data_IF_167615986183
#
_entry.id   IF_167615986183
#
_cell.length_a   1.000
_cell.length_b   1.000
_cell.length_c   1.000
_cell.angle_alpha   90.00
_cell.angle_beta   90.00
_cell.angle_gamma   90.00
#
_symmetry.space_group_name_H-M   'P 1'
#
loop_
_entity.id
_entity.type
_entity.pdbx_description
1 polymer ?
#
# COMPACT_ATOMS: atom_id res chain seq x y z
N UNK A 1 -39.51 -15.87 -19.09
CA UNK A 1 -38.54 -16.95 -18.51
C UNK A 1 -37.41 -16.38 -18.13
N UNK A 2 -37.41 -15.73 -17.01
CA UNK A 2 -36.34 -14.81 -16.64
C UNK A 2 -34.97 -15.84 -16.23
N UNK A 3 -33.96 -15.89 -16.93
CA UNK A 3 -32.78 -16.47 -16.53
C UNK A 3 -31.91 -15.51 -15.35
N UNK A 4 -32.32 -15.90 -14.03
CA UNK A 4 -31.02 -15.17 -13.73
C UNK A 4 -29.91 -15.83 -13.61
N UNK A 5 -29.05 -14.67 -13.37
CA UNK A 5 -27.24 -15.03 -13.43
C UNK A 5 -26.93 -14.86 -11.85
N UNK A 6 -27.15 -16.42 -11.11
CA UNK A 6 -26.29 -16.56 -10.28
C UNK A 6 -24.73 -15.89 -10.44
N UNK A 7 -25.02 -14.90 -9.21
CA UNK A 7 -23.21 -14.74 -9.01
C UNK A 7 -22.72 -15.31 -8.15
N UNK A 8 -22.19 -16.86 -8.18
CA UNK A 8 -21.54 -17.11 -7.41
C UNK A 8 -20.65 -16.48 -6.92
N UNK A 9 -20.35 -16.51 -5.90
CA UNK A 9 -19.44 -15.57 -4.90
C UNK A 9 -17.82 -16.06 -4.86
N UNK A 10 -17.22 -15.88 -6.13
CA UNK A 10 -16.08 -16.54 -6.15
C UNK A 10 -14.65 -16.13 -4.62
N UNK A 11 -14.94 -15.60 -4.04
CA UNK A 11 -14.34 -15.38 -2.86
C UNK A 11 -14.61 -16.10 -1.53
N UNK A 12 -14.34 -17.33 -1.43
CA UNK A 12 -14.69 -17.56 -0.01
C UNK A 12 -13.44 -17.72 0.87
N UNK A 13 -14.04 -17.64 2.18
CA UNK A 13 -12.67 -17.77 3.09
C UNK A 13 -12.15 -19.48 3.46
N UNK A 14 -10.71 -19.05 3.14
CA UNK A 14 -10.46 -20.79 3.13
C UNK A 14 -10.85 -21.23 4.78
N UNK A 15 -11.04 -22.93 4.65
CA UNK A 15 -11.13 -23.57 5.70
C UNK A 15 -10.17 -23.14 6.81
N UNK A 16 -10.46 -22.73 7.81
CA UNK A 16 -9.14 -22.58 9.20
C UNK A 16 -8.50 -24.22 8.84
N UNK A 17 -7.14 -24.03 8.63
CA UNK A 17 -6.23 -24.69 8.90
C UNK A 17 -6.18 -25.44 10.29
N UNK A 18 -6.77 -26.85 10.36
CA UNK A 18 -6.70 -27.48 11.67
C UNK A 18 -5.05 -27.67 11.97
N UNK A 19 -5.49 -27.51 13.46
CA UNK A 19 -3.97 -27.48 14.20
C UNK A 19 -2.81 -29.17 13.56
N UNK A 20 -1.90 -28.63 12.64
CA UNK A 20 -1.59 -29.59 12.53
C UNK A 20 0.38 -29.99 13.53
N UNK A 21 0.33 -30.02 14.65
CA UNK A 21 1.82 -30.67 15.16
C UNK A 21 2.40 -29.64 15.44
N UNK A 22 2.87 -29.60 16.94
CA UNK A 22 3.30 -28.33 17.72
C UNK A 22 5.02 -28.17 17.34
N UNK A 23 5.32 -28.69 16.02
CA UNK A 23 6.97 -28.96 15.93
C UNK A 23 7.16 -27.40 14.78
N UNK A 24 6.22 -26.77 14.15
CA UNK A 24 6.11 -25.75 13.27
C UNK A 24 6.55 -24.25 13.86
N UNK A 25 6.52 -24.33 15.63
CA UNK A 25 6.51 -23.26 15.96
C UNK A 25 7.78 -22.00 16.26
N UNK A 26 8.80 -22.72 15.41
CA UNK A 26 9.98 -21.84 15.03
C UNK A 26 10.88 -21.36 14.05
N UNK A 27 10.23 -21.77 13.22
CA UNK A 27 10.33 -21.51 11.57
C UNK A 27 10.42 -19.86 10.77
N UNK A 28 11.17 -19.46 10.63
CA UNK A 28 11.05 -17.99 10.11
C UNK A 28 10.70 -18.35 8.59
N UNK A 29 9.30 -17.80 8.50
CA UNK A 29 8.91 -17.67 6.64
C UNK A 29 9.60 -17.13 6.14
N UNK A 30 10.31 -17.33 4.71
CA UNK A 30 10.75 -17.11 3.79
C UNK A 30 10.13 -15.87 2.79
N UNK A 31 9.95 -14.89 1.95
CA UNK A 31 9.64 -14.04 0.79
C UNK A 31 8.97 -14.92 -0.12
N UNK A 32 9.64 -15.91 -0.62
CA UNK A 32 9.16 -16.67 -2.03
C UNK A 32 8.15 -17.56 -1.21
N UNK A 33 7.66 -18.23 -0.14
CA UNK A 33 6.29 -18.39 0.31
C UNK A 33 4.99 -17.53 0.10
N UNK A 34 5.45 -16.67 -0.67
CA UNK A 34 4.69 -15.17 -0.31
C UNK A 34 4.40 -14.79 -2.09
N UNK A 35 5.71 -14.49 -2.22
CA UNK A 35 6.03 -13.72 -3.55
C UNK A 35 7.14 -14.50 -4.61
N UNK A 36 6.65 -14.40 -5.73
CA UNK A 36 7.02 -14.87 -7.25
C UNK A 36 8.48 -14.70 -6.97
N UNK A 37 9.29 -13.45 -7.21
CA UNK A 37 10.37 -12.84 -7.34
C UNK A 37 10.26 -11.91 -6.41
N UNK A 38 11.98 -10.99 -6.68
CA UNK A 38 12.49 -9.89 -5.83
C UNK A 38 13.14 -9.61 -7.12
N UNK A 39 13.78 -8.38 -7.35
CA UNK A 39 14.32 -7.60 -7.98
C UNK A 39 14.70 -6.20 -7.38
N UNK A 40 15.88 -5.72 -7.43
CA UNK A 40 17.04 -4.50 -6.72
C UNK A 40 16.89 -3.59 -7.97
N UNK A 41 16.30 -2.48 -8.12
CA UNK A 41 15.33 -1.47 -9.06
C UNK A 41 16.59 -0.32 -8.82
N UNK A 42 17.66 -0.42 -9.36
CA UNK A 42 18.55 0.84 -9.37
C UNK A 42 17.51 2.15 -10.23
N UNK A 43 17.96 3.32 -9.79
CA UNK A 43 17.31 4.63 -9.34
C UNK A 43 18.66 5.74 -9.87
N UNK A 44 19.29 6.06 -10.51
CA UNK A 44 20.14 6.94 -10.96
C UNK A 44 20.20 8.28 -10.43
N UNK A 45 18.80 9.01 -10.84
CA UNK A 45 18.44 9.99 -10.68
C UNK A 45 18.47 11.01 -9.52
N UNK A 46 17.99 9.89 -8.54
CA UNK A 46 17.72 9.48 -6.89
C UNK A 46 18.59 9.30 -6.10
N UNK A 47 19.72 8.24 -6.67
CA UNK A 47 20.94 7.64 -6.31
C UNK A 47 20.27 6.37 -5.08
N UNK A 48 18.53 5.70 -5.58
CA UNK A 48 18.24 4.88 -4.51
C UNK A 48 18.41 3.53 -5.72
N UNK A 49 18.53 2.78 -4.71
CA UNK A 49 18.18 1.28 -5.14
C UNK A 49 16.87 0.72 -4.49
N UNK A 50 16.12 0.22 -5.16
CA UNK A 50 14.83 -0.04 -4.20
C UNK A 50 14.46 -1.38 -4.46
N UNK A 51 14.64 -2.38 -3.38
CA UNK A 51 13.45 -3.78 -2.98
C UNK A 51 12.46 -3.38 -3.53
N UNK A 52 12.24 -4.37 -4.73
CA UNK A 52 10.66 -4.68 -5.25
C UNK A 52 10.61 -6.25 -5.37
N UNK A 53 9.29 -6.68 -4.83
CA UNK A 53 8.88 -7.81 -5.32
C UNK A 53 7.33 -7.73 -5.88
N UNK A 54 7.28 -8.85 -6.67
CA UNK A 54 6.23 -9.43 -7.48
C UNK A 54 5.58 -10.30 -7.28
N UNK A 55 4.30 -10.23 -7.63
CA UNK A 55 3.59 -11.60 -7.83
C UNK A 55 2.98 -11.63 -8.95
N UNK A 56 2.26 -12.59 -9.70
CA UNK A 56 1.27 -12.91 -10.77
C UNK A 56 2.58 -12.61 -12.07
N UNK A 57 1.44 -13.19 -13.31
CA UNK A 57 2.51 -12.89 -14.24
C UNK A 57 1.65 -12.42 -15.28
N UNK A 58 2.14 -11.61 -16.23
CA UNK A 58 1.61 -10.27 -17.27
C UNK A 58 1.32 -10.94 -18.33
N UNK A 59 -0.13 -10.97 -18.44
CA UNK A 59 -1.26 -11.25 -19.99
C UNK A 59 -1.28 -9.65 -20.76
N UNK A 60 -1.98 -9.60 -21.55
CA UNK A 60 -2.26 -8.53 -22.05
C UNK A 60 -3.74 -8.10 -21.57
N UNK A 61 -4.37 -6.23 -20.89
CA UNK A 61 -5.28 -5.72 -20.62
C UNK A 61 -4.87 -5.60 -19.12
N UNK A 62 -4.07 -4.86 -18.17
CA UNK A 62 -3.86 -5.99 -16.41
C UNK A 62 -3.99 -4.53 -15.65
N UNK A 63 -4.50 -5.43 -14.66
CA UNK A 63 -4.67 -4.38 -13.27
C UNK A 63 -3.65 -4.96 -12.55
N UNK A 64 -2.70 -3.65 -12.19
CA UNK A 64 -1.49 -3.96 -11.14
C UNK A 64 -1.74 -3.31 -10.29
N UNK A 65 -1.76 -3.79 -8.94
CA UNK A 65 -1.80 -3.55 -7.67
C UNK A 65 -0.09 -3.12 -7.06
N UNK A 66 -0.40 -2.01 -6.78
CA UNK A 66 1.52 -1.56 -5.95
C UNK A 66 0.88 -0.82 -4.43
N UNK A 67 1.19 -2.02 -3.69
CA UNK A 67 1.54 -1.98 -2.24
C UNK A 67 2.85 -0.75 -1.43
N UNK A 68 2.20 0.03 -1.05
CA UNK A 68 3.12 1.02 -0.28
C UNK A 68 2.75 0.82 0.91
N UNK A 69 3.97 0.65 1.77
CA UNK A 69 4.33 -0.04 3.72
C UNK A 69 4.00 1.37 4.58
N UNK A 70 3.78 1.32 5.62
CA UNK A 70 3.73 2.43 6.68
C UNK A 70 5.29 2.73 7.21
N UNK A 71 5.37 3.51 8.11
CA UNK A 71 6.53 3.95 8.23
C UNK A 71 7.10 2.84 9.46
N UNK A 72 8.36 2.10 9.32
CA UNK A 72 9.13 1.23 10.03
C UNK A 72 8.86 0.13 9.55
N UNK A 73 7.76 -0.39 8.76
CA UNK A 73 7.38 -1.69 8.15
C UNK A 73 8.43 -1.62 6.68
N UNK A 74 7.94 -2.92 5.97
CA UNK A 74 8.27 -3.25 4.58
C UNK A 74 7.23 -3.72 3.96
N UNK A 75 7.70 -3.84 2.52
CA UNK A 75 6.61 -4.51 1.78
C UNK A 75 6.56 -6.06 2.22
N UNK A 76 6.57 -6.45 2.73
CA UNK A 76 6.62 -7.90 3.45
C UNK A 76 5.71 -8.08 4.45
N UNK A 77 5.06 -6.79 4.68
CA UNK A 77 4.07 -6.89 5.07
C UNK A 77 2.42 -6.53 4.55
N UNK A 78 2.60 -6.71 3.26
CA UNK A 78 1.87 -7.45 2.14
C UNK A 78 1.53 -8.56 1.56
N UNK A 79 2.57 -9.85 2.40
CA UNK A 79 2.31 -11.15 2.30
C UNK A 79 1.11 -11.86 2.05
N UNK A 80 0.62 -11.64 3.13
CA UNK A 80 -0.77 -12.50 3.66
C UNK A 80 -1.79 -12.08 2.62
N UNK A 81 -1.68 -10.25 2.32
CA UNK A 81 -2.72 -9.87 1.05
C UNK A 81 -2.80 -10.67 0.17
N UNK A 82 -1.62 -10.09 -0.40
CA UNK A 82 -0.92 -11.20 -1.74
C UNK A 82 -1.14 -12.83 -1.62
N UNK A 83 -1.19 -13.33 -0.90
CA UNK A 83 -1.16 -14.61 -0.75
C UNK A 83 -2.97 -14.91 -0.69
N UNK A 84 -2.99 -14.04 -0.72
CA UNK A 84 -4.68 -14.41 -0.75
C UNK A 84 -5.40 -13.61 -2.10
N UNK A 85 -4.98 -12.70 -2.60
CA UNK A 85 -5.19 -11.79 -4.35
C UNK A 85 -4.35 -13.04 -5.33
N UNK A 86 -4.01 -14.08 -5.11
CA UNK A 86 -3.41 -14.74 -6.14
C UNK A 86 -3.82 -15.90 -6.19
N UNK A 87 -5.04 -16.48 -5.47
CA UNK A 87 -5.94 -17.48 -5.34
C UNK A 87 -7.11 -17.26 -6.21
N UNK A 88 -7.33 -15.83 -6.84
CA UNK A 88 -8.44 -15.52 -7.27
C UNK A 88 -8.70 -14.72 -8.25
N UNK A 89 -7.26 -14.27 -9.18
CA UNK A 89 -6.95 -13.35 -10.44
C UNK A 89 -5.78 -13.13 -11.28
N UNK A 90 -5.90 -12.91 -12.35
CA UNK A 90 -4.72 -12.68 -12.69
C UNK A 90 -4.43 -11.05 -12.88
N UNK A 91 -3.32 -10.92 -11.50
CA UNK A 91 -3.25 -9.20 -11.04
C UNK A 91 -1.27 -9.08 -11.60
N UNK A 92 -0.66 -8.62 -11.50
CA UNK A 92 -0.05 -7.59 -11.46
C UNK A 92 0.18 -7.31 -9.56
N UNK A 93 0.72 -7.69 -9.12
CA UNK A 93 1.11 -7.64 -7.60
C UNK A 93 2.40 -7.03 -7.58
N UNK A 94 2.47 -5.85 -6.90
CA UNK A 94 3.96 -5.10 -6.72
C UNK A 94 3.69 -4.68 -5.51
N UNK A 95 5.15 -4.45 -4.64
CA UNK A 95 5.29 -4.04 -2.87
C UNK A 95 6.61 -3.89 -3.03
N UNK A 96 7.07 -2.42 -2.92
CA UNK A 96 8.82 -2.29 -2.05
C UNK A 96 8.71 -1.85 -0.85
N UNK A 97 9.85 -2.04 -0.76
CA UNK A 97 10.75 -0.77 0.34
C UNK A 97 10.80 0.61 0.02
N UNK A 98 10.24 1.50 0.87
CA UNK A 98 10.54 2.69 0.96
C UNK A 98 12.35 3.37 1.49
N UNK A 99 12.52 4.30 1.01
CA UNK A 99 13.85 4.55 1.34
C UNK A 99 14.26 4.32 2.68
N UNK A 100 15.26 4.07 2.89
CA UNK A 100 15.52 3.88 4.28
C UNK A 100 15.10 2.78 5.39
N UNK A 101 14.41 1.57 4.49
CA UNK A 101 13.26 0.66 4.99
C UNK A 101 13.78 -0.57 4.41
N UNK A 102 13.82 -1.72 4.98
CA UNK A 102 13.90 -3.15 4.36
C UNK A 102 15.22 -3.10 3.12
N UNK A 103 14.90 -3.06 2.40
CA UNK A 103 16.14 -4.01 1.57
C UNK A 103 16.90 -2.35 0.45
N UNK A 104 15.94 -1.65 0.29
CA UNK A 104 16.99 -0.51 -0.19
C UNK A 104 17.59 -0.28 0.11
N UNK A 105 18.27 0.53 -0.61
CA UNK A 105 20.16 0.83 -0.53
C UNK A 105 19.68 2.38 -1.10
N UNK A 106 20.89 3.09 -0.78
CA UNK A 106 21.71 3.09 0.34
C UNK A 106 21.08 3.35 1.47
N UNK A 107 21.80 2.48 2.39
CA UNK A 107 20.65 2.53 3.98
C UNK A 107 21.91 3.71 4.57
N UNK A 108 20.69 5.14 4.11
CA UNK A 108 21.16 6.34 4.95
C UNK A 108 21.93 6.51 6.25
N UNK A 109 23.17 6.84 6.11
CA UNK A 109 23.77 6.80 7.34
C UNK A 109 23.43 7.65 8.57
N UNK A 110 24.22 7.45 9.30
CA UNK A 110 23.35 8.07 10.73
C UNK A 110 22.73 9.23 10.89
N UNK A 111 22.90 10.19 10.14
CA UNK A 111 22.16 11.65 10.39
C UNK A 111 21.39 12.14 9.59
N UNK A 112 21.57 11.64 8.20
CA UNK A 112 20.79 12.49 7.48
C UNK A 112 19.93 12.01 6.38
N UNK A 113 18.75 11.36 6.94
CA UNK A 113 17.65 10.59 6.92
C UNK A 113 16.53 11.88 6.05
N UNK A 114 16.54 12.20 5.26
CA UNK A 114 15.68 12.89 4.73
C UNK A 114 14.80 12.02 3.83
N UNK A 115 13.39 11.94 4.98
CA UNK A 115 12.33 11.18 4.93
C UNK A 115 11.33 11.87 4.74
N UNK A 116 10.89 13.22 4.77
CA UNK A 116 9.86 14.15 3.97
C UNK A 116 9.09 13.44 3.44
N UNK A 117 7.82 14.24 3.46
CA UNK A 117 6.81 13.38 2.13
C UNK A 117 7.23 13.47 0.66
N UNK A 118 7.74 14.73 0.14
CA UNK A 118 7.97 15.59 -0.68
C UNK A 118 9.01 14.25 -1.37
N UNK A 119 9.91 14.26 -0.48
CA UNK A 119 11.30 13.03 -1.15
C UNK A 119 10.53 12.22 -1.39
N UNK A 120 10.12 11.34 -0.16
CA UNK A 120 9.66 9.73 -0.87
C UNK A 120 8.48 10.02 -1.68
N UNK A 121 7.42 11.11 -1.76
CA UNK A 121 6.74 11.00 -3.00
C UNK A 121 7.46 10.97 -4.59
N UNK A 122 8.69 11.92 -4.85
CA UNK A 122 9.57 11.73 -5.51
C UNK A 122 10.14 10.57 -6.00
N UNK A 123 10.70 9.97 -4.55
CA UNK A 123 11.15 8.63 -4.68
C UNK A 123 10.16 7.11 -5.36
N UNK A 124 8.57 7.74 -4.98
CA UNK A 124 7.64 6.62 -5.71
C UNK A 124 7.62 6.87 -7.60
N UNK A 125 7.69 8.37 -7.80
CA UNK A 125 6.92 8.52 -8.88
C UNK A 125 8.06 8.23 -9.68
N UNK A 126 9.74 8.65 -9.25
CA UNK A 126 10.64 7.74 -10.39
C UNK A 126 10.26 6.14 -10.52
N UNK A 127 10.11 4.89 -9.72
CA UNK A 127 9.87 4.19 -9.24
C UNK A 127 8.85 3.63 -10.46
N UNK A 128 7.59 4.27 -10.06
CA UNK A 128 6.89 4.31 -10.74
C UNK A 128 7.01 4.23 -12.65
N UNK A 129 7.72 5.38 -12.88
CA UNK A 129 8.28 5.58 -14.07
C UNK A 129 9.21 4.46 -14.66
N UNK A 130 9.95 4.22 -13.46
CA UNK A 130 11.51 3.42 -13.98
C UNK A 130 10.45 1.88 -14.22
N UNK A 131 9.59 1.43 -13.69
CA UNK A 131 8.91 0.17 -13.67
C UNK A 131 7.69 0.54 -14.33
N UNK A 132 7.38 1.06 -15.87
CA UNK A 132 6.50 1.26 -16.69
C UNK A 132 5.24 1.01 -16.61
N UNK A 133 4.93 1.38 -15.22
CA UNK A 133 3.60 1.21 -14.81
C UNK A 133 2.52 2.49 -15.35
N UNK A 134 3.03 3.24 -15.98
CA UNK A 134 1.65 4.30 -16.94
C UNK A 134 2.13 4.79 -18.13
N UNK A 135 2.66 3.72 -18.68
CA UNK A 135 3.30 3.97 -20.23
C UNK A 135 2.37 3.44 -21.22
N UNK A 136 0.84 2.94 -20.72
CA UNK A 136 0.25 2.74 -21.65
C UNK A 136 -1.37 2.78 -20.94
N UNK A 137 -2.41 3.69 -21.84
CA UNK A 137 -3.33 4.73 -21.71
C UNK A 137 -4.54 3.14 -21.68
N UNK A 138 -3.80 1.70 -21.43
CA UNK A 138 -4.52 0.27 -20.85
C UNK A 138 -4.23 0.08 -19.43
N UNK A 139 -3.11 0.63 -19.14
CA UNK A 139 -2.56 0.33 -17.70
C UNK A 139 -3.55 0.94 -16.81
N UNK A 140 -4.13 -0.04 -15.92
CA UNK A 140 -5.10 -0.01 -15.01
C UNK A 140 -4.26 -0.02 -13.11
N UNK A 141 -3.45 1.14 -12.67
CA UNK A 141 -2.94 1.08 -11.48
C UNK A 141 -4.02 1.24 -10.43
N UNK A 142 -3.65 0.41 -9.06
CA UNK A 142 -4.18 0.22 -7.77
C UNK A 142 -3.03 1.29 -7.28
N UNK A 143 -3.29 2.00 -6.65
CA UNK A 143 -2.20 2.77 -5.50
C UNK A 143 -2.99 1.74 -3.91
N UNK A 144 -2.09 1.35 -3.32
CA UNK A 144 -2.41 1.01 -2.12
C UNK A 144 -1.00 1.14 -0.83
N UNK A 145 -1.91 2.20 0.08
CA UNK A 145 -1.03 2.92 1.00
C UNK A 145 -1.59 2.57 2.41
N UNK A 146 -0.68 1.86 3.56
CA UNK A 146 -0.79 2.24 4.85
C UNK A 146 -0.12 2.96 5.33
N UNK A 147 -1.08 3.69 6.19
CA UNK A 147 -0.26 4.83 7.43
C UNK A 147 0.60 5.65 6.39
N UNK A 148 1.65 5.58 6.78
CA UNK A 148 2.34 6.78 5.62
C UNK A 148 2.37 6.28 4.39
N UNK A 149 2.41 5.26 4.03
CA UNK A 149 2.11 4.59 2.63
C UNK A 149 0.62 5.62 2.35
N UNK A 150 -0.13 5.36 2.86
CA UNK A 150 -1.82 6.14 2.74
C UNK A 150 -1.18 7.41 2.10
N UNK A 151 -0.59 8.19 2.91
CA UNK A 151 0.10 9.94 2.91
C UNK A 151 0.48 9.74 1.43
N UNK A 152 1.65 9.03 1.06
CA UNK A 152 2.21 8.65 -0.05
C UNK A 152 1.33 8.41 -1.20
N UNK A 153 0.66 7.80 -1.37
CA UNK A 153 -0.25 7.07 -2.35
C UNK A 153 -0.92 8.35 -3.11
N UNK A 154 -1.84 9.10 -1.64
CA UNK A 154 -2.41 10.16 -1.96
C UNK A 154 -1.87 11.35 -3.10
N UNK A 155 -0.18 12.14 -2.57
CA UNK A 155 0.52 12.95 -3.07
C UNK A 155 1.15 12.12 -4.27
N UNK A 156 1.08 10.67 -4.50
CA UNK A 156 1.72 10.18 -5.71
C UNK A 156 0.39 10.51 -7.04
N UNK A 157 -0.60 9.94 -6.76
CA UNK A 157 -1.88 9.75 -7.27
C UNK A 157 -2.22 11.40 -8.24
N UNK A 158 -2.01 12.37 -6.69
CA UNK A 158 -2.26 13.88 -7.12
C UNK A 158 -1.63 14.34 -8.05
N UNK A 159 -0.16 14.35 -7.88
CA UNK A 159 0.95 14.18 -9.00
C UNK A 159 0.82 13.80 -10.32
N UNK A 160 0.41 12.84 -9.84
CA UNK A 160 -0.09 11.80 -11.32
C UNK A 160 -0.74 12.55 -12.37
N UNK A 161 -2.17 13.14 -11.50
CA UNK A 161 -3.04 13.55 -12.43
C UNK A 161 -2.62 15.00 -13.00
N UNK A 162 -1.76 16.19 -12.05
CA UNK A 162 -1.66 17.53 -12.39
C UNK A 162 -0.41 17.41 -13.97
N UNK A 163 0.27 16.22 -13.77
CA UNK A 163 1.28 15.90 -14.85
C UNK A 163 0.60 15.39 -16.29
N UNK A 164 -0.84 14.62 -16.18
CA UNK A 164 -1.29 14.26 -17.11
C UNK A 164 -2.21 15.63 -17.65
N UNK A 165 -2.88 16.61 -16.54
CA UNK A 165 -3.58 18.06 -17.23
C UNK A 165 -2.69 18.97 -17.70
N UNK A 166 -0.94 19.19 -17.50
CA UNK A 166 -0.34 19.98 -18.29
C UNK A 166 0.02 19.49 -19.60
N UNK A 167 0.36 18.46 -19.84
CA UNK A 167 0.92 17.62 -21.06
C UNK A 167 -0.53 17.56 -22.43
N UNK A 168 -1.49 18.20 -22.24
CA UNK A 168 -3.19 18.47 -22.78
C UNK A 168 -2.68 19.65 -23.73
N UNK A 169 -2.11 19.98 -24.76
CA UNK A 169 -2.02 20.55 -25.66
C UNK A 169 -3.24 21.79 -25.65
N UNK A 170 -3.08 23.48 -25.20
CA UNK A 170 -3.92 24.32 -25.83
C UNK A 170 -4.85 24.07 -26.54
N UNK A 171 -5.77 23.52 -26.95
CA UNK A 171 -7.05 23.50 -27.90
C UNK A 171 -7.61 25.22 -28.02
N UNK A 172 -6.84 26.36 -28.32
CA UNK A 172 -6.93 27.41 -28.56
C UNK A 172 -7.20 27.74 -30.37
N UNK A 173 -6.91 26.31 -31.02
CA UNK A 173 -7.40 26.86 -32.24
C UNK A 173 -9.07 26.11 -32.40
N UNK A 174 -9.56 27.53 -32.23
CA UNK A 174 -10.85 27.68 -32.81
C UNK A 174 -11.20 27.26 -34.80
N UNK A 175 -10.97 25.59 -34.83
CA UNK A 175 -11.46 25.75 -36.05
C UNK A 175 -11.24 24.44 -36.60
N UNK A 176 -11.82 23.22 -35.34
CA UNK A 176 -11.79 21.87 -36.02
C UNK A 176 -13.21 21.38 -35.17
N UNK A 177 -14.54 21.08 -36.23
CA UNK A 177 -15.78 21.02 -35.98
C UNK A 177 -15.08 18.95 -35.66
N UNK A 178 -15.93 18.69 -34.60
CA UNK A 178 -16.14 17.53 -34.46
C UNK A 178 -14.65 16.25 -34.16
N UNK A 179 -13.60 16.30 -33.43
CA UNK A 179 -12.56 15.57 -32.93
C UNK A 179 -13.57 14.77 -31.98
N UNK A 180 -14.36 13.52 -31.51
CA UNK A 180 -14.09 12.97 -30.18
C UNK A 180 -12.94 13.17 -30.07
N UNK A 181 -12.81 14.03 -28.73
CA UNK A 181 -11.56 13.63 -27.49
C UNK A 181 -12.74 12.91 -26.83
N UNK A 182 -11.56 11.55 -26.49
CA UNK A 182 -12.14 10.31 -25.78
C UNK A 182 -12.53 10.98 -24.35
N UNK A 183 -13.64 11.31 -23.64
CA UNK A 183 -13.82 11.75 -22.46
C UNK A 183 -12.92 11.11 -21.90
N UNK A 184 -12.71 12.01 -20.99
CA UNK A 184 -11.06 11.33 -19.92
C UNK A 184 -12.38 10.32 -18.84
N UNK A 185 -12.16 9.44 -19.46
CA UNK A 185 -12.75 8.50 -18.50
C UNK A 185 -11.57 7.40 -18.34
N UNK A 186 -10.78 8.44 -16.57
CA UNK A 186 -9.99 7.85 -15.52
C UNK A 186 -10.61 6.91 -14.98
N UNK A 187 -11.26 6.33 -15.27
CA UNK A 187 -12.19 4.63 -14.68
C UNK A 187 -11.17 3.89 -14.14
N UNK A 188 -10.01 3.54 -14.39
CA UNK A 188 -8.82 2.86 -14.79
C UNK A 188 -8.08 2.66 -13.31
N UNK A 189 -7.97 4.14 -12.61
CA UNK A 189 -6.83 4.44 -11.46
C UNK A 189 -8.02 4.34 -10.00
N UNK A 190 -7.41 3.37 -9.01
CA UNK A 190 -8.26 3.46 -8.00
C UNK A 190 -7.19 3.63 -6.80
N UNK A 191 -7.50 4.73 -5.68
CA UNK A 191 -6.81 5.19 -4.74
C UNK A 191 -7.14 4.25 -3.20
N UNK A 192 -5.91 3.52 -2.47
CA UNK A 192 -7.00 3.09 -1.73
C UNK A 192 -6.05 3.46 -0.05
N UNK A 193 -6.14 4.07 0.56
CA UNK A 193 -5.98 4.71 2.19
C UNK A 193 -6.61 3.47 3.17
N UNK A 194 -5.04 3.03 3.84
CA UNK A 194 -5.74 1.75 4.85
C UNK A 194 -4.78 2.38 6.66
N UNK A 195 -5.67 3.28 7.35
CA UNK A 195 -5.28 3.51 8.62
C UNK A 195 -4.88 4.65 8.62
N UNK A 196 -5.29 5.67 7.59
CA UNK A 196 -4.50 7.11 7.29
C UNK A 196 -5.44 8.10 7.34
N UNK A 197 -5.74 8.81 8.32
CA UNK A 197 -6.95 10.08 8.29
C UNK A 197 -6.50 10.63 8.68
N UNK A 198 -5.77 12.49 8.43
CA UNK A 198 -5.24 13.39 9.32
C UNK A 198 -5.81 13.88 10.59
N UNK A 199 -7.12 13.56 10.91
CA UNK A 199 -7.02 14.40 12.28
C UNK A 199 -6.62 13.23 13.22
N UNK A 200 -6.80 12.30 12.97
CA UNK A 200 -6.41 10.77 14.06
C UNK A 200 -5.20 10.54 13.71
N UNK A 201 -3.73 11.16 12.83
CA UNK A 201 -3.12 10.45 12.95
C UNK A 201 -2.10 11.76 13.51
N UNK A 202 -2.89 12.76 13.37
CA UNK A 202 -2.21 14.21 14.14
C UNK A 202 -2.73 13.73 15.64
N UNK A 203 -3.53 13.54 16.19
CA UNK A 203 -3.47 13.64 17.33
C UNK A 203 -3.32 12.13 18.01
N UNK A 204 -2.69 11.09 16.96
CA UNK A 204 -1.71 9.56 17.67
C UNK A 204 -0.05 10.04 17.86
N UNK A 205 0.24 11.17 17.15
CA UNK A 205 1.35 11.54 16.83
C UNK A 205 2.52 11.18 18.29
N UNK A 206 2.10 12.06 19.46
CA UNK A 206 2.63 11.83 20.77
C UNK A 206 2.60 10.65 21.15
N UNK A 207 1.56 9.71 21.00
CA UNK A 207 1.50 8.19 21.14
C UNK A 207 2.37 7.53 20.76
N UNK A 208 2.48 7.65 19.66
CA UNK A 208 3.32 7.06 18.39
C UNK A 208 5.05 7.18 19.21
N UNK A 209 5.27 8.00 19.50
CA UNK A 209 6.34 9.00 20.31
C UNK A 209 6.85 8.26 21.36
N UNK A 210 5.70 7.96 22.40
CA UNK A 210 5.83 7.05 23.81
C UNK A 210 6.08 5.57 22.89
N UNK A 211 5.68 4.82 22.39
CA UNK A 211 5.21 3.74 21.85
C UNK A 211 6.60 3.22 21.57
N UNK A 212 7.26 4.21 20.56
CA UNK A 212 8.80 4.28 19.22
C UNK A 212 9.79 4.33 20.90
N UNK A 213 10.02 4.65 21.91
CA UNK A 213 10.78 4.85 23.01
C UNK A 213 10.60 3.88 24.17
N UNK A 214 9.72 3.46 24.11
CA UNK A 214 9.35 2.30 24.88
C UNK A 214 9.41 0.82 24.24
N UNK A 215 9.40 0.47 22.72
CA UNK A 215 9.80 -0.74 22.33
C UNK A 215 11.40 -1.11 22.88
N UNK A 216 11.84 -2.56 22.59
CA UNK A 216 12.98 -3.26 22.70
C UNK A 216 14.10 -2.47 21.85
N UNK A 217 14.98 -1.82 22.18
CA UNK A 217 16.04 -1.51 21.37
C UNK A 217 16.80 -2.23 20.14
N UNK A 218 17.32 -3.41 21.22
CA UNK A 218 17.49 -4.39 20.07
C UNK A 218 17.05 -6.03 20.68
N UNK A 219 17.32 -7.22 19.86
CA UNK A 219 16.71 -8.43 19.89
C UNK A 219 18.32 -9.38 19.94
N UNK A 220 17.91 -10.08 20.72
CA UNK A 220 19.50 -11.35 20.78
C UNK A 220 18.89 -11.97 19.20
N UNK A 221 17.63 -12.46 18.96
CA UNK A 221 17.41 -13.15 17.59
C UNK A 221 16.06 -12.70 16.98
N UNK A 222 15.99 -13.10 15.69
CA UNK A 222 14.53 -13.04 15.00
C UNK A 222 13.52 -13.43 15.48
N UNK A 223 13.54 -14.88 16.33
CA UNK A 223 12.28 -15.35 16.89
C UNK A 223 12.14 -14.31 17.72
N UNK A 224 12.67 -13.95 19.06
CA UNK A 224 12.61 -13.00 20.43
C UNK A 224 11.78 -11.93 19.66
N UNK A 225 12.22 -11.16 18.28
CA UNK A 225 11.47 -10.00 17.92
C UNK A 225 10.32 -10.35 17.09
N UNK A 226 10.16 -11.52 16.39
CA UNK A 226 8.67 -11.63 16.21
C UNK A 226 7.66 -12.47 17.73
N UNK A 227 8.29 -12.65 18.44
CA UNK A 227 7.54 -13.15 19.77
C UNK A 227 6.82 -11.97 20.62
N UNK A 228 8.22 -10.89 20.43
CA UNK A 228 7.82 -9.38 21.26
C UNK A 228 6.62 -8.53 20.28
N UNK A 229 7.09 -8.59 19.00
CA UNK A 229 5.80 -8.23 18.01
C UNK A 229 4.39 -8.46 18.28
N UNK A 230 3.94 -9.39 18.15
CA UNK A 230 2.84 -10.63 18.79
C UNK A 230 2.44 -9.75 19.90
N UNK A 231 2.92 -10.02 20.95
CA UNK A 231 2.85 -9.81 22.80
C UNK A 231 2.74 -7.97 22.89
N UNK A 232 3.18 -7.58 21.75
CA UNK A 232 3.04 -5.88 21.60
C UNK A 232 2.20 -5.44 20.96
N UNK A 233 1.16 -6.81 20.35
CA UNK A 233 0.08 -6.59 19.14
C UNK A 233 0.27 -5.09 18.22
N UNK A 234 1.46 -5.62 17.74
CA UNK A 234 2.13 -4.64 15.99
C UNK A 234 1.15 -5.66 15.12
N UNK A 235 1.07 -7.10 15.16
CA UNK A 235 -0.13 -7.61 14.70
C UNK A 235 -0.36 -8.47 15.14
N UNK A 236 -1.59 -9.06 14.62
CA UNK A 236 -2.65 -10.14 15.14
C UNK A 236 -2.42 -11.21 14.25
N UNK A 237 -1.71 -11.41 13.19
CA UNK A 237 -1.34 -12.41 12.71
C UNK A 237 0.13 -13.17 12.67
N UNK A 238 0.08 -14.30 13.25
CA UNK A 238 1.25 -14.57 13.89
C UNK A 238 1.96 -15.38 12.56
N UNK A 239 1.76 -15.29 11.22
CA UNK A 239 1.90 -15.30 9.77
C UNK A 239 2.81 -14.43 9.53
N UNK A 240 2.05 -13.42 9.68
CA UNK A 240 2.29 -11.97 9.16
C UNK A 240 3.60 -11.92 10.34
N UNK A 241 3.54 -11.56 11.39
CA UNK A 241 4.98 -11.59 12.18
C UNK A 241 6.05 -12.33 11.85
N UNK A 242 6.04 -13.78 11.46
CA UNK A 242 7.01 -14.32 10.94
C UNK A 242 7.42 -14.06 9.49
N UNK A 243 6.54 -13.43 8.81
CA UNK A 243 7.42 -12.65 7.83
C UNK A 243 7.83 -10.91 7.64
N UNK A 244 7.19 -10.36 8.47
CA UNK A 244 7.51 -9.22 8.14
C UNK A 244 8.32 -8.67 8.88
N UNK A 245 8.15 -8.94 10.26
CA UNK A 245 9.11 -8.44 11.05
C UNK A 245 11.03 -8.87 11.20
N UNK A 246 11.11 -9.76 10.34
CA UNK A 246 12.43 -9.85 10.38
C UNK A 246 13.40 -9.19 9.42
N UNK A 247 12.35 -8.43 8.50
CA UNK A 247 12.77 -7.57 7.04
C UNK A 247 12.87 -6.00 7.72
N UNK A 248 12.14 -6.12 8.97
CA UNK A 248 11.92 -4.96 10.08
C UNK A 248 13.58 -4.71 11.02
N UNK A 249 14.41 -5.42 10.55
CA UNK A 249 15.96 -5.35 11.63
C UNK A 249 16.62 -5.43 10.97
N UNK A 250 17.81 -5.47 11.16
CA UNK A 250 19.19 -5.23 10.90
C UNK A 250 20.15 -5.99 12.00
N UNK A 251 20.47 -7.21 11.11
CA UNK A 251 21.65 -8.00 11.89
C UNK A 251 23.00 -6.55 12.35
N UNK A 252 23.47 -7.06 13.22
CA UNK A 252 24.69 -6.28 14.05
C UNK A 252 25.75 -6.97 14.64
N UNK A 253 27.05 -7.39 13.95
CA UNK A 253 27.46 -8.33 14.74
C UNK A 253 28.92 -7.73 15.21
N UNK A 254 29.00 -7.69 16.71
CA UNK A 254 30.20 -6.83 17.33
C UNK A 254 30.67 -7.84 18.30
N UNK A 255 32.00 -8.24 18.06
CA UNK A 255 32.92 -8.96 19.79
C UNK A 255 32.21 -10.41 19.82
N UNK A 256 31.96 -10.83 18.74
CA UNK A 256 31.16 -11.63 18.68
C UNK A 256 30.00 -12.15 19.16
N UNK A 257 29.40 -10.87 19.61
CA UNK A 257 27.81 -11.12 20.15
C UNK A 257 27.04 -10.55 18.46
N UNK A 258 25.87 -11.18 18.40
CA UNK A 258 25.06 -10.75 17.30
C UNK A 258 23.62 -10.33 17.88
N UNK A 259 23.52 -8.81 17.29
CA UNK A 259 22.11 -8.17 18.01
C UNK A 259 21.47 -8.21 16.80
N UNK A 260 19.97 -7.93 16.94
CA UNK A 260 19.47 -7.24 15.72
C UNK A 260 18.42 -6.19 16.44
N UNK A 261 18.90 -4.85 15.30
CA UNK A 261 18.54 -3.62 16.01
C UNK A 261 17.24 -3.31 14.71
N UNK A 262 16.09 -2.72 15.06
CA UNK A 262 15.20 -1.93 14.20
C UNK A 262 16.11 -1.10 13.17
N UNK A 263 15.75 -1.83 12.11
CA UNK A 263 16.12 -1.13 10.47
C UNK A 263 16.22 0.40 10.54
N UNK A 264 14.40 0.74 10.73
CA UNK A 264 14.32 2.46 10.33
C UNK A 264 14.17 2.63 11.87
N UNK A 265 15.29 3.48 12.22
CA UNK A 265 15.23 4.31 13.52
C UNK A 265 14.08 5.42 13.32
N UNK A 266 12.49 5.22 13.57
CA UNK A 266 11.82 6.07 13.48
C UNK A 266 11.59 7.21 14.14
N UNK A 267 12.43 7.21 15.68
CA UNK A 267 12.45 8.31 16.66
C UNK A 267 13.03 9.45 15.72
N UNK A 268 14.52 9.61 15.02
CA UNK A 268 14.99 10.04 13.96
C UNK A 268 14.38 10.95 13.24
N UNK A 269 12.95 10.37 12.77
CA UNK A 269 11.86 11.22 11.58
C UNK A 269 10.62 11.96 12.04
N UNK A 270 10.60 11.77 13.28
CA UNK A 270 9.74 12.49 14.26
C UNK A 270 9.57 14.19 14.06
N UNK A 271 10.76 14.74 13.54
CA UNK A 271 10.64 16.05 12.29
C UNK A 271 9.87 16.04 11.19
N UNK A 272 9.18 14.93 10.86
CA UNK A 272 8.77 15.02 9.22
C UNK A 272 7.51 14.24 9.79
N UNK A 273 6.92 13.60 11.04
CA UNK A 273 5.56 12.98 10.96
C UNK A 273 4.35 13.76 11.07
N UNK A 274 4.75 15.34 11.13
CA UNK A 274 3.39 16.29 11.10
C UNK A 274 3.31 16.25 9.51
N UNK A 275 4.25 16.51 8.89
CA UNK A 275 4.16 16.81 7.52
C UNK A 275 3.90 15.67 6.63
N UNK A 276 4.49 14.64 7.21
CA UNK A 276 3.14 13.31 6.42
C UNK A 276 1.67 13.06 6.46
N UNK A 277 0.96 13.74 7.86
CA UNK A 277 -0.37 13.51 7.40
C UNK A 277 -1.02 15.08 7.33
N UNK A 278 -0.10 16.56 7.26
CA UNK A 278 -1.16 17.53 6.84
C UNK A 278 -1.90 17.59 5.58
N UNK A 279 -2.66 18.01 6.03
CA UNK A 279 -3.58 18.49 4.66
C UNK A 279 -3.85 17.12 4.16
N UNK A 280 -3.76 15.97 4.48
CA UNK A 280 -3.90 14.58 3.99
C UNK A 280 -5.33 14.27 3.54
N UNK A 281 -6.36 14.74 4.45
CA UNK A 281 -8.14 14.91 4.26
C UNK A 281 -8.24 15.57 3.00
N UNK A 282 -7.70 16.82 3.01
CA UNK A 282 -8.24 17.61 1.51
C UNK A 282 -7.46 17.29 -0.19
N UNK A 283 -6.39 16.63 0.50
CA UNK A 283 -5.56 16.42 -0.62
C UNK A 283 -6.33 15.13 -1.10
N UNK A 284 -6.46 13.92 -0.34
CA UNK A 284 -7.44 12.99 -0.98
C UNK A 284 -8.99 13.04 -1.69
N UNK A 285 -9.22 14.00 -0.93
CA UNK A 285 -10.61 14.23 -1.55
C UNK A 285 -10.35 14.95 -2.54
N UNK A 286 -9.71 16.04 -3.06
CA UNK A 286 -9.28 16.65 -4.09
C UNK A 286 -9.14 16.26 -5.38
N UNK A 287 -8.69 14.52 -5.43
CA UNK A 287 -7.87 13.71 -6.42
C UNK A 287 -9.14 13.11 -7.27
N UNK A 288 -9.18 13.97 -8.50
CA UNK A 288 -10.70 13.73 -9.45
C UNK A 288 -9.65 11.85 -10.78
N UNK A 289 -10.48 12.12 -11.31
CA UNK A 289 -10.52 10.97 -12.15
C UNK A 289 -10.33 9.64 -11.00
N UNK A 290 -10.28 8.85 -9.89
CA UNK A 290 -10.12 8.28 -9.13
C UNK A 290 -10.88 7.52 -8.82
N UNK A 291 -11.37 6.42 -8.23
CA UNK A 291 -11.83 5.59 -7.50
C UNK A 291 -10.94 5.54 -6.24
N UNK A 292 -11.96 6.25 -4.91
CA UNK A 292 -11.38 6.15 -4.13
C UNK A 292 -11.67 5.19 -2.48
N UNK A 293 -10.90 4.79 -2.06
CA UNK A 293 -11.19 3.73 -0.76
C UNK A 293 -10.60 4.36 0.12
N UNK A 294 -11.25 4.48 1.58
CA UNK A 294 -10.88 4.50 2.77
C UNK A 294 -10.78 2.99 3.48
N UNK A 295 -9.51 2.91 3.91
CA UNK A 295 -9.96 1.34 4.79
C UNK A 295 -9.18 1.77 6.74
N UNK A 296 -10.68 1.68 7.57
CA UNK A 296 -10.24 1.73 8.63
C UNK A 296 -10.66 0.69 9.91
N UNK A 297 -10.20 0.59 10.73
CA UNK A 297 -10.35 -0.28 11.84
C UNK A 297 -11.75 0.14 12.83
N UNK A 298 -12.05 1.25 12.92
CA UNK A 298 -12.98 2.01 13.34
C UNK A 298 -13.25 2.98 12.85
N UNK A 299 -15.18 3.46 12.52
CA UNK A 299 -15.13 4.89 11.75
C UNK A 299 -15.46 5.78 12.14
N UNK A 300 -15.35 5.52 14.04
CA UNK A 300 -14.43 6.67 14.89
C UNK A 300 -13.68 7.43 13.96
N UNK A 301 -12.68 7.05 13.34
CA UNK A 301 -11.14 7.68 12.82
C UNK A 301 -11.39 8.60 11.78
N UNK A 302 -12.53 8.76 11.31
CA UNK A 302 -13.11 10.02 10.26
C UNK A 302 -13.27 11.32 11.19
N UNK A 303 -12.19 12.06 10.74
CA UNK A 303 -11.90 13.32 10.55
C UNK A 303 -13.43 14.37 10.53
N UNK A 304 -13.44 15.51 11.00
CA UNK A 304 -14.71 15.99 10.09
C UNK A 304 -15.22 16.08 8.45
N UNK A 305 -14.03 16.64 7.88
CA UNK A 305 -13.97 16.60 6.31
C UNK A 305 -14.46 15.25 6.04
N UNK A 306 -13.41 13.92 6.04
CA UNK A 306 -13.92 12.58 5.82
C UNK A 306 -15.01 12.21 6.59
N UNK A 307 -15.73 13.12 7.38
CA UNK A 307 -17.07 12.39 7.56
C UNK A 307 -18.17 13.09 6.75
N UNK A 308 -17.93 14.02 6.13
CA UNK A 308 -19.10 14.86 6.04
C UNK A 308 -18.76 14.71 4.16
N UNK A 309 -17.78 14.29 3.49
CA UNK A 309 -17.30 13.35 2.33
C UNK A 309 -17.62 12.06 2.20
N UNK A 310 -17.42 10.99 2.98
CA UNK A 310 -18.31 9.91 3.30
C UNK A 310 -19.55 9.89 3.16
N UNK A 311 -20.54 11.43 3.92
CA UNK A 311 -21.95 11.25 3.91
C UNK A 311 -22.09 11.41 2.51
N UNK A 312 -21.29 12.64 1.60
CA UNK A 312 -21.66 12.83 0.07
C UNK A 312 -21.79 11.87 -0.68
N UNK A 313 -20.92 10.52 -0.33
CA UNK A 313 -20.47 9.67 -1.09
C UNK A 313 -19.60 9.65 -2.08
N UNK A 314 -18.47 10.22 -1.56
CA UNK A 314 -17.61 10.85 -2.32
C UNK A 314 -16.22 10.13 -2.43
N UNK A 315 -16.08 8.76 -1.75
CA UNK A 315 -15.01 7.38 -1.12
C UNK A 315 -16.06 6.54 -1.02
N UNK A 316 -15.49 5.42 -1.32
CA UNK A 316 -16.20 3.89 -0.87
C UNK A 316 -15.48 4.16 0.95
N UNK A 317 -15.97 4.12 1.94
CA UNK A 317 -15.41 3.15 3.26
C UNK A 317 -15.49 1.38 3.18
N UNK A 318 -14.44 1.33 4.06
CA UNK A 318 -14.36 -0.34 4.18
C UNK A 318 -14.06 -0.31 5.79
N UNK A 319 -14.62 -0.91 6.71
CA UNK A 319 -14.18 -1.04 8.49
C UNK A 319 -13.67 -2.64 7.99
N UNK A 320 -12.14 -2.75 9.20
CA UNK A 320 -11.73 -4.12 9.36
C UNK A 320 -11.92 -4.13 11.64
N UNK A 321 -13.30 -4.33 11.87
CA UNK A 321 -13.27 -5.01 13.43
C UNK A 321 -12.18 -5.62 13.74
N UNK A 322 -12.11 -5.26 14.90
CA UNK A 322 -11.09 -5.80 15.67
C UNK A 322 -9.96 -5.88 14.87
N UNK A 323 -9.26 -4.89 14.26
CA UNK A 323 -7.85 -4.97 13.50
C UNK A 323 -7.09 -3.68 14.63
N UNK A 324 -5.81 -3.94 14.43
CA UNK A 324 -5.08 -2.83 15.31
C UNK A 324 -4.81 -1.73 13.85
N UNK A 325 -3.55 -0.90 14.39
CA UNK A 325 -2.60 0.28 12.97
C UNK A 325 -2.77 -1.31 12.00
N UNK A 326 -1.97 -2.15 11.84
CA UNK A 326 -1.52 -2.67 10.49
C UNK A 326 -2.57 -3.83 10.52
N UNK A 327 -3.82 -3.18 9.46
CA UNK A 327 -4.90 -3.95 9.24
C UNK A 327 -5.31 -5.12 8.20
N UNK A 328 -3.97 -4.77 7.44
CA UNK A 328 -3.23 -5.38 6.11
C UNK A 328 -2.31 -6.89 6.93
N UNK A 329 -1.96 -6.81 7.75
CA UNK A 329 -1.52 -7.94 9.09
C UNK A 329 -2.71 -8.50 9.61
N UNK A 330 -3.77 -7.71 10.12
CA UNK A 330 -4.77 -8.57 10.85
C UNK A 330 -5.32 -9.01 10.53
N UNK A 331 -6.27 -8.66 9.29
CA UNK A 331 -7.30 -9.01 8.12
C UNK A 331 -6.91 -9.36 6.85
N UNK A 332 -6.06 -9.74 6.88
CA UNK A 332 -5.36 -9.69 5.05
C UNK A 332 -6.41 -10.40 4.42
N UNK A 333 -7.35 -11.10 4.79
CA UNK A 333 -8.27 -11.93 3.88
C UNK A 333 -9.10 -10.27 3.43
N UNK A 334 -9.96 -9.74 4.45
CA UNK A 334 -10.37 -8.92 4.38
C UNK A 334 -10.37 -7.82 3.57
N UNK A 335 -8.93 -7.22 3.50
CA UNK A 335 -8.02 -6.33 2.29
C UNK A 335 -8.09 -6.68 1.33
N UNK A 336 -7.56 -7.93 0.73
CA UNK A 336 -7.62 -8.86 -0.33
C UNK A 336 -9.36 -8.66 -0.91
N UNK A 337 -10.06 -8.88 0.08
CA UNK A 337 -11.47 -9.39 -0.86
C UNK A 337 -12.03 -7.92 -1.13
N UNK A 338 -11.90 -6.93 -0.87
CA UNK A 338 -12.53 -5.30 -0.76
C UNK A 338 -11.81 -5.00 -1.85
N UNK A 339 -10.28 -5.32 -2.22
CA UNK A 339 -9.59 -4.83 -2.82
C UNK A 339 -9.90 -5.30 -4.30
N UNK A 340 -9.71 -6.67 -4.18
CA UNK A 340 -10.76 -7.69 -5.34
C UNK A 340 -12.25 -7.11 -5.73
N UNK A 341 -12.94 -7.17 -4.62
CA UNK A 341 -14.09 -6.48 -5.54
C UNK A 341 -14.01 -5.28 -5.90
N UNK A 342 -12.80 -4.26 -5.21
CA UNK A 342 -13.37 -2.76 -6.42
C UNK A 342 -12.85 -2.84 -7.71
N UNK A 343 -11.54 -3.84 -7.87
CA UNK A 343 -11.04 -4.43 -9.22
C UNK A 343 -12.54 -4.94 -9.81
N UNK A 344 -12.92 -5.86 -9.57
CA UNK A 344 -13.95 -6.00 -10.45
C UNK A 344 -15.32 -5.15 -10.67
N UNK A 345 -15.71 -4.08 -9.82
CA UNK A 345 -16.72 -3.03 -10.07
C UNK A 345 -15.82 -2.43 -11.16
N UNK A 346 -14.25 -1.98 -11.24
CA UNK A 346 -14.21 -1.11 -11.85
C UNK A 346 -14.44 -1.60 -13.48
N UNK A 347 -13.97 -2.74 -13.40
CA UNK A 347 -13.74 -3.38 -14.66
C UNK A 347 -15.33 -3.90 -15.22
N UNK A 348 -16.41 -4.28 -14.14
CA UNK A 348 -17.98 -4.66 -15.18
C UNK A 348 -18.40 -2.45 -14.99
N UNK A 349 -17.39 -1.79 -14.77
CA UNK A 349 -18.56 -0.28 -15.25
C UNK A 349 -17.50 0.12 -16.40
N UNK A 350 -16.65 -0.09 -16.95
CA UNK A 350 -15.65 -0.24 -17.92
C UNK A 350 -16.17 -0.67 -19.13
N UNK A 351 -16.48 -2.03 -19.06
CA UNK A 351 -16.93 -2.95 -20.30
C UNK A 351 -18.47 -2.00 -20.60
N UNK A 352 -19.16 -1.99 -19.25
CA UNK A 352 -20.51 -0.99 -19.69
C UNK A 352 -20.40 0.11 -20.73
N UNK A 353 -19.71 0.91 -20.29
CA UNK A 353 -19.16 2.42 -20.69
C UNK A 353 -18.43 2.10 -22.40
N UNK A 354 -17.57 1.00 -22.38
CA UNK A 354 -17.25 0.71 -23.97
C UNK A 354 -18.22 0.19 -24.49
N UNK A 355 -19.02 -0.63 -24.44
CA UNK A 355 -20.47 -1.27 -25.16
C UNK A 355 -21.41 -0.17 -25.52
N UNK A 356 -21.79 0.98 -24.34
CA UNK A 356 -22.71 2.58 -24.74
C UNK A 356 -21.84 3.06 -25.84
N UNK A 357 -20.45 2.91 -26.10
CA UNK A 357 -19.91 3.72 -26.85
C UNK A 357 -20.38 3.26 -28.47
N UNK A 358 -20.40 1.71 -28.75
CA UNK A 358 -20.81 1.42 -29.85
C UNK A 358 -22.08 0.89 -30.14
N UNK A 359 -22.55 1.98 -29.92
CA UNK A 359 -24.09 1.58 -30.25
C UNK A 359 -24.60 3.33 -30.51
#
# INVERSE_FOLDING_TARGET
MENKIETKNKFKKPRKITKKNNQQKKTILKWKNFWDKYEDIKIEEIGLEFRVYYSGELKEYETTFLFIHGAGYTSLTWSEVVLNLKKTSKLRLIAFDLRGHGSTFPFVSKNDRILDVNTLTIDILFLIHRLHLLDSDSSRLFLIGHSLGGSLVARVAKKIQEFNSENIPNQNDSNNINQNIPNQNNLNKCIVLIDAVEGTAMESLPNLERVIKNRPHSFSSISEAIEWAYQAHLTKSEISAKISVPSQLVKISKNNTTKYLWRTNLIHTKKYWHGWFEGLSELFLSIQGCFKVLFLSNIDFLDRPMTIAHMQGKFQLSIAYHTGHAIQEDDPFKVAKVLYDVKEKLEKDRIRNLNLKLI
#
